data_IF_719000267161
#
_entry.id   IF_719000267161
#
_cell.length_a   1.000
_cell.length_b   1.000
_cell.length_c   1.000
_cell.angle_alpha   90.00
_cell.angle_beta   90.00
_cell.angle_gamma   90.00
#
_symmetry.space_group_name_H-M   'P 1'
#
loop_
_entity.id
_entity.type
_entity.pdbx_description
1 polymer ?
#
# COMPACT_ATOMS: atom_id res chain seq x y z
N UNK A 1 -0.97 15.35 -8.18
CA UNK A 1 -0.38 15.04 -6.94
C UNK A 1 0.37 13.27 -7.75
N UNK A 2 1.39 12.81 -7.24
CA UNK A 2 2.00 11.33 -7.52
C UNK A 2 1.85 10.71 -6.60
N UNK A 3 1.13 9.53 -6.70
CA UNK A 3 0.61 8.21 -5.50
C UNK A 3 2.06 6.87 -5.96
N UNK A 4 2.50 6.49 -5.36
CA UNK A 4 3.45 5.73 -5.33
C UNK A 4 3.23 4.28 -4.84
N UNK A 5 3.18 3.09 -5.64
CA UNK A 5 2.74 1.94 -4.70
C UNK A 5 4.73 1.14 -4.62
N UNK A 6 4.99 0.01 -3.82
CA UNK A 6 5.95 -0.62 -3.86
C UNK A 6 5.88 -2.35 -3.73
N UNK A 7 6.31 -3.08 -3.96
CA UNK A 7 6.63 -4.27 -3.55
C UNK A 7 7.67 -4.73 -2.64
N UNK A 8 7.68 -5.46 -1.88
CA UNK A 8 8.86 -5.54 -1.41
C UNK A 8 9.99 -6.80 -1.30
N UNK A 9 8.86 -8.10 -2.42
CA UNK A 9 9.94 -9.11 -2.49
C UNK A 9 10.21 -9.18 -3.80
N UNK A 10 11.62 -9.67 -4.15
CA UNK A 10 12.17 -10.24 -5.34
C UNK A 10 12.98 -8.32 -5.04
N UNK A 11 12.85 -7.40 -3.92
CA UNK A 11 13.91 -6.31 -3.86
C UNK A 11 15.10 -6.62 -2.82
N UNK A 12 16.00 -6.14 -3.14
CA UNK A 12 17.18 -6.05 -1.87
C UNK A 12 16.89 -4.92 -1.07
N UNK A 13 17.10 -4.49 0.21
CA UNK A 13 16.79 -3.32 0.97
C UNK A 13 17.58 -2.54 -0.15
N UNK A 14 18.80 -2.40 -0.46
CA UNK A 14 19.45 -1.41 -1.15
C UNK A 14 18.41 -0.80 -2.53
N UNK A 15 18.33 -1.74 -3.49
CA UNK A 15 17.42 -1.64 -4.14
C UNK A 15 15.81 -0.82 -3.97
N UNK A 16 14.99 -1.22 -2.29
CA UNK A 16 13.82 -0.88 -2.16
C UNK A 16 13.91 0.61 -1.73
N UNK A 17 15.03 0.75 -0.36
CA UNK A 17 15.15 2.39 0.24
C UNK A 17 15.56 3.09 -1.62
N UNK A 18 16.16 2.64 -1.98
CA UNK A 18 16.99 3.71 -3.30
C UNK A 18 15.72 4.23 -4.34
N UNK A 19 15.11 3.27 -4.27
CA UNK A 19 13.67 3.57 -5.29
C UNK A 19 12.61 4.53 -5.13
N UNK A 20 12.84 4.51 -3.25
CA UNK A 20 11.81 5.16 -2.63
C UNK A 20 12.58 6.85 -2.02
N UNK A 21 13.92 7.05 -2.45
CA UNK A 21 15.11 8.01 -2.54
C UNK A 21 14.61 9.15 -4.01
N UNK A 22 14.83 7.70 -4.89
CA UNK A 22 14.95 8.95 -5.98
C UNK A 22 14.13 9.31 -6.87
N UNK A 23 12.73 8.81 -5.77
CA UNK A 23 11.33 9.13 -6.18
C UNK A 23 10.56 10.22 -5.09
N UNK A 24 11.24 10.69 -4.20
CA UNK A 24 11.17 11.66 -3.14
C UNK A 24 9.74 11.68 -2.23
N UNK A 25 9.91 9.79 -2.03
CA UNK A 25 8.42 9.56 -1.33
C UNK A 25 8.89 10.19 0.84
N UNK A 26 7.86 10.67 0.87
CA UNK A 26 7.78 11.62 1.66
C UNK A 26 7.04 10.90 2.89
N UNK A 27 6.36 9.75 2.27
CA UNK A 27 5.37 9.08 3.66
C UNK A 27 5.49 7.38 2.76
N UNK A 28 5.52 6.37 3.78
CA UNK A 28 5.06 4.80 3.15
C UNK A 28 3.68 4.80 4.22
N UNK A 29 2.88 3.81 3.49
CA UNK A 29 1.69 3.97 3.67
C UNK A 29 1.76 2.12 4.01
N UNK A 30 1.80 1.04 5.15
CA UNK A 30 1.90 0.05 4.80
C UNK A 30 0.34 -0.84 4.95
N UNK A 31 -0.03 -1.22 3.65
CA UNK A 31 -1.17 -1.71 3.64
C UNK A 31 -1.30 -3.34 3.86
N UNK A 32 0.18 -3.81 4.35
CA UNK A 32 -0.20 -5.74 4.52
C UNK A 32 -1.23 -5.72 6.02
N UNK A 33 -1.97 -6.88 5.34
CA UNK A 33 -2.19 -7.27 6.92
C UNK A 33 -1.72 -7.52 8.12
N UNK A 34 -0.31 -8.49 7.73
CA UNK A 34 0.12 -8.69 8.64
C UNK A 34 1.59 -8.10 8.06
N UNK A 35 2.30 -7.40 9.14
CA UNK A 35 3.69 -6.88 9.01
C UNK A 35 4.86 -7.58 9.39
N UNK A 36 4.66 -8.54 10.26
CA UNK A 36 5.90 -9.34 10.79
C UNK A 36 6.55 -10.03 9.71
N UNK A 37 6.35 -10.03 8.95
CA UNK A 37 6.92 -11.36 7.48
C UNK A 37 8.41 -11.67 7.51
N UNK A 38 8.40 -12.58 7.31
CA UNK A 38 10.18 -13.07 7.73
C UNK A 38 10.54 -13.70 6.62
N UNK A 39 9.93 -12.96 5.18
CA UNK A 39 10.02 -12.91 3.63
C UNK A 39 11.38 -11.87 3.71
N UNK A 40 11.42 -11.08 4.62
CA UNK A 40 12.74 -10.00 4.06
C UNK A 40 12.53 -9.17 5.46
N UNK A 41 13.80 -9.54 6.12
CA UNK A 41 14.01 -9.04 7.48
C UNK A 41 14.08 -6.73 7.53
N UNK A 42 14.27 -6.43 6.24
CA UNK A 42 14.16 -5.28 6.17
C UNK A 42 13.33 -4.63 6.22
N UNK A 43 11.99 -5.37 5.85
CA UNK A 43 10.42 -5.09 5.28
C UNK A 43 9.73 -5.28 6.71
N UNK A 44 10.10 -6.32 8.09
CA UNK A 44 9.47 -6.07 9.31
C UNK A 44 9.07 -5.06 9.49
N UNK A 45 7.90 -5.17 10.34
CA UNK A 45 7.10 -3.43 10.68
C UNK A 45 8.31 -2.31 11.89
N UNK A 46 8.92 -3.00 12.37
CA UNK A 46 9.76 -1.82 13.31
C UNK A 46 11.25 -1.55 12.78
N UNK A 47 11.61 -2.36 11.98
CA UNK A 47 12.41 -2.25 10.80
C UNK A 47 12.78 -1.56 9.83
N UNK A 48 11.68 -1.46 9.42
CA UNK A 48 11.18 -0.76 7.86
C UNK A 48 11.04 0.83 8.69
N UNK A 49 10.09 0.34 9.75
CA UNK A 49 9.54 2.17 9.90
C UNK A 49 11.13 2.55 10.11
N UNK A 50 12.40 2.31 11.64
CA UNK A 50 13.02 2.89 11.44
C UNK A 50 13.89 3.05 10.27
N UNK A 51 14.58 2.58 9.52
CA UNK A 51 15.23 2.59 8.44
C UNK A 51 14.57 3.83 7.59
N UNK A 52 13.00 3.99 7.29
CA UNK A 52 12.57 4.64 6.45
C UNK A 52 13.03 6.08 7.67
N UNK A 53 13.24 6.51 8.70
CA UNK A 53 13.25 7.39 9.49
C UNK A 53 14.66 8.13 9.20
N UNK A 54 15.12 6.84 9.90
CA UNK A 54 16.70 7.27 9.84
C UNK A 54 17.46 7.36 9.01
N UNK A 55 17.25 6.80 7.63
CA UNK A 55 18.72 7.14 7.02
C UNK A 55 17.34 7.84 5.21
N UNK A 56 16.51 7.45 5.56
CA UNK A 56 15.07 8.28 4.28
C UNK A 56 15.02 9.41 4.84
N UNK A 57 14.67 9.59 5.91
CA UNK A 57 13.46 11.19 6.45
C UNK A 57 11.89 10.56 5.85
N UNK A 58 12.28 9.65 5.58
CA UNK A 58 10.09 9.11 5.19
C UNK A 58 9.58 8.54 6.20
N UNK A 59 8.20 9.67 6.83
CA UNK A 59 7.67 8.71 7.49
C UNK A 59 6.76 7.43 7.62
N UNK A 60 6.28 6.64 8.36
CA UNK A 60 6.10 5.47 8.00
C UNK A 60 4.33 5.25 8.81
N UNK A 61 3.29 4.69 8.29
CA UNK A 61 2.03 3.93 8.99
C UNK A 61 2.05 2.78 8.60
N UNK A 62 1.21 2.14 9.76
CA UNK A 62 0.46 0.84 9.20
C UNK A 62 -1.06 0.94 9.45
N UNK A 63 -1.45 0.94 8.04
CA UNK A 63 -2.70 1.16 8.24
C UNK A 63 -3.54 -0.24 7.61
N UNK A 64 -3.94 -0.84 8.74
CA UNK A 64 -4.36 -2.28 8.47
C UNK A 64 -5.90 -1.90 7.61
N UNK A 65 -6.64 -1.29 7.75
CA UNK A 65 -8.20 -1.02 7.23
C UNK A 65 -7.81 -0.38 5.93
N UNK A 66 -6.67 -0.47 5.24
CA UNK A 66 -6.28 -0.40 3.76
C UNK A 66 -5.92 -1.74 3.00
N UNK A 67 -5.72 -3.02 4.13
CA UNK A 67 -5.45 -4.34 4.06
C UNK A 67 -6.95 -5.10 3.59
N UNK A 68 -6.72 -6.11 2.86
CA UNK A 68 -8.19 -7.03 2.69
C UNK A 68 -8.47 -8.15 3.93
N UNK A 69 -9.47 -7.85 4.19
CA UNK A 69 -9.43 -8.98 5.49
C UNK A 69 -9.30 -10.36 5.24
N UNK A 70 -9.39 -10.84 6.33
CA UNK A 70 -8.73 -12.46 6.51
C UNK A 70 -9.73 -13.98 5.60
N UNK A 71 -10.34 -13.33 5.84
CA UNK A 71 -11.62 -14.19 4.79
C UNK A 71 -11.47 -14.00 3.25
N UNK A 72 -11.36 -12.67 2.74
CA UNK A 72 -11.62 -12.29 1.63
C UNK A 72 -9.75 -12.93 0.65
N UNK A 73 -8.57 -12.41 1.73
CA UNK A 73 -7.77 -13.15 1.43
C UNK A 73 -7.21 -14.70 1.60
N UNK A 74 -7.83 -15.57 2.45
CA UNK A 74 -7.59 -16.79 2.38
C UNK A 74 -8.86 -17.41 1.41
N UNK A 75 -9.84 -16.77 0.94
CA UNK A 75 -11.05 -17.31 0.22
C UNK A 75 -9.85 -17.39 -1.34
N UNK A 76 -9.19 -16.28 -1.27
CA UNK A 76 -8.17 -16.34 -3.01
C UNK A 76 -7.23 -17.27 -2.79
N UNK A 77 -6.33 -16.77 -1.46
CA UNK A 77 -5.22 -18.09 -1.71
C UNK A 77 -5.79 -19.44 -1.59
N UNK A 78 -6.60 -20.04 -1.38
CA UNK A 78 -7.51 -21.28 -1.59
C UNK A 78 -8.33 -21.28 -2.51
N UNK A 79 -7.83 -20.64 -3.60
CA UNK A 79 -8.84 -20.43 -4.62
C UNK A 79 -10.53 -20.86 -4.85
N UNK A 80 -10.90 -20.11 -3.49
CA UNK A 80 -12.87 -20.66 -3.49
C UNK A 80 -13.07 -19.23 -4.68
N UNK A 81 -12.07 -18.40 -4.78
CA UNK A 81 -12.85 -17.28 -5.18
C UNK A 81 -11.53 -16.56 -6.47
N UNK A 82 -12.07 -16.36 -7.44
CA UNK A 82 -11.03 -15.57 -8.68
C UNK A 82 -10.66 -14.18 -8.10
N UNK A 83 -9.93 -13.61 -9.03
CA UNK A 83 -9.39 -12.69 -9.11
C UNK A 83 -10.62 -11.16 -9.03
N UNK A 84 -10.90 -11.14 -10.14
CA UNK A 84 -12.47 -10.39 -10.66
C UNK A 84 -13.52 -10.37 -8.92
N UNK A 85 -13.55 -11.61 -8.54
CA UNK A 85 -14.54 -11.61 -6.95
C UNK A 85 -13.67 -11.37 -6.31
N UNK A 86 -12.32 -11.39 -6.02
CA UNK A 86 -11.87 -10.45 -4.91
C UNK A 86 -11.16 -9.20 -4.95
N UNK A 87 -11.13 -8.26 -6.64
CA UNK A 87 -11.50 -7.22 -6.20
C UNK A 87 -12.67 -6.65 -6.04
N UNK A 88 -14.05 -7.10 -6.69
CA UNK A 88 -15.45 -6.23 -5.80
C UNK A 88 -15.54 -6.82 -4.69
N UNK A 89 -14.97 -7.75 -3.88
CA UNK A 89 -15.18 -8.20 -2.49
C UNK A 89 -14.18 -7.25 -1.66
N UNK A 90 -13.21 -6.38 -2.12
CA UNK A 90 -12.13 -6.00 -1.56
C UNK A 90 -12.31 -4.26 -1.83
N UNK A 91 -13.15 -4.16 -2.74
CA UNK A 91 -13.39 -2.85 -3.36
C UNK A 91 -14.40 -2.42 -2.49
N UNK A 92 -15.90 -2.96 -1.57
CA UNK A 92 -16.62 -3.01 -1.26
C UNK A 92 -16.52 -3.10 0.40
N UNK A 93 -15.40 -3.67 0.57
CA UNK A 93 -14.93 -3.50 1.94
C UNK A 93 -14.23 -2.69 2.19
N UNK A 94 -13.18 -1.63 1.51
CA UNK A 94 -13.13 0.28 1.16
C UNK A 94 -13.89 0.82 1.69
N UNK A 95 -15.66 0.62 1.12
CA UNK A 95 -16.83 1.38 1.37
C UNK A 95 -17.16 0.91 2.57
N UNK A 96 -17.65 0.04 2.96
CA UNK A 96 -18.28 -0.11 3.99
C UNK A 96 -17.11 0.08 5.43
N UNK A 97 -16.10 0.18 5.44
CA UNK A 97 -15.22 0.74 5.96
C UNK A 97 -15.16 2.33 6.32
N UNK A 98 -15.65 3.50 5.21
CA UNK A 98 -15.81 4.08 5.24
C UNK A 98 -14.35 5.06 5.14
N UNK A 99 -13.77 4.21 4.51
CA UNK A 99 -12.26 4.64 3.99
C UNK A 99 -11.77 5.97 3.49
N UNK A 100 -12.86 6.76 3.01
CA UNK A 100 -13.39 7.79 2.48
C UNK A 100 -12.75 8.78 3.68
N UNK A 101 -13.39 8.75 4.37
CA UNK A 101 -13.72 9.38 5.63
C UNK A 101 -12.27 9.68 6.44
N UNK A 102 -11.95 8.25 6.42
CA UNK A 102 -10.20 7.96 6.82
C UNK A 102 -9.13 8.87 6.50
N UNK A 103 -9.24 9.01 5.03
CA UNK A 103 -8.33 9.41 4.37
C UNK A 103 -8.46 10.86 4.33
N UNK A 104 -9.72 11.56 4.28
CA UNK A 104 -9.83 12.90 4.54
C UNK A 104 -9.39 13.31 5.39
N UNK A 105 -8.94 12.43 6.97
CA UNK A 105 -9.13 12.92 7.66
C UNK A 105 -7.34 13.42 8.50
N UNK A 106 -6.76 11.58 8.02
CA UNK A 106 -5.26 11.73 7.97
C UNK A 106 -4.66 11.99 6.57
N UNK A 107 -4.95 12.40 5.65
CA UNK A 107 -4.40 13.23 4.84
C UNK A 107 -4.60 14.41 4.10
N UNK A 108 -5.58 14.98 4.92
CA UNK A 108 -6.00 15.72 4.39
C UNK A 108 -5.95 16.26 2.70
N UNK A 109 -6.75 15.58 1.93
CA UNK A 109 -6.61 15.92 0.51
C UNK A 109 -4.97 15.59 -0.32
N UNK A 110 -4.12 15.52 0.76
CA UNK A 110 -2.55 15.28 0.02
C UNK A 110 -1.96 13.89 -0.25
N UNK A 111 -1.85 13.54 -0.89
CA UNK A 111 -1.75 12.28 -1.78
C UNK A 111 -0.05 11.98 -2.15
N UNK A 112 0.56 13.55 -2.64
CA UNK A 112 1.47 14.11 -3.00
C UNK A 112 2.98 13.01 -2.29
N UNK A 113 3.79 12.17 -3.02
CA UNK A 113 4.77 11.58 -2.41
C UNK A 113 3.99 10.27 -1.41
N UNK A 114 3.51 9.82 -1.70
CA UNK A 114 2.81 9.39 -0.62
C UNK A 114 3.16 7.45 -1.09
N UNK A 115 3.55 6.26 -0.85
CA UNK A 115 3.86 5.20 -1.47
C UNK A 115 3.10 4.33 -0.64
N UNK A 116 2.65 3.52 -0.91
CA UNK A 116 1.53 2.23 -0.60
C UNK A 116 2.16 1.08 -0.84
N UNK A 117 2.45 0.33 0.36
CA UNK A 117 3.66 -0.91 0.58
C UNK A 117 3.04 -2.23 0.70
N UNK A 118 2.97 -2.80 -0.24
CA UNK A 118 2.38 -4.46 -0.34
C UNK A 118 3.95 -5.52 -0.35
N UNK A 119 3.09 -6.54 -0.17
CA UNK A 119 4.54 -7.61 -0.26
C UNK A 119 4.99 -8.19 -1.64
N UNK A 120 3.86 -8.49 -2.64
CA UNK A 120 3.76 -8.83 -4.04
C UNK A 120 4.87 -8.14 -4.82
N UNK A 121 5.49 -8.66 -5.45
CA UNK A 121 6.61 -8.04 -6.74
C UNK A 121 5.50 -6.88 -7.62
N UNK A 122 4.80 -7.18 -7.89
CA UNK A 122 4.02 -7.00 -9.36
C UNK A 122 2.45 -6.23 -8.35
N UNK A 123 2.96 -5.38 -9.61
CA UNK A 123 0.89 -4.42 -8.80
C UNK A 123 -0.25 -5.42 -9.68
N UNK A 124 -0.21 -6.31 -10.57
CA UNK A 124 -1.21 -6.93 -11.64
C UNK A 124 -2.34 -7.16 -10.97
N UNK A 125 -1.61 -8.41 -9.55
CA UNK A 125 -2.87 -9.23 -8.90
C UNK A 125 -2.61 -8.44 -7.54
N UNK A 126 -2.21 -7.41 -6.86
CA UNK A 126 -1.89 -7.29 -5.37
C UNK A 126 -3.37 -5.55 -5.27
N UNK A 127 -3.22 -6.19 -4.35
CA UNK A 127 -4.32 -5.07 -3.18
C UNK A 127 -3.69 -3.60 -3.17
N UNK A 128 -2.61 -3.22 -3.06
CA UNK A 128 -1.91 -2.07 -3.29
C UNK A 128 -2.24 -1.22 -3.80
N UNK A 129 -2.82 -1.97 -5.59
CA UNK A 129 -3.20 -1.17 -6.79
C UNK A 129 -4.81 -0.99 -6.48
N UNK A 130 -5.52 -1.52 -6.08
CA UNK A 130 -7.03 -1.85 -5.63
C UNK A 130 -6.90 -0.16 -4.62
N UNK A 131 -6.09 -0.02 -3.60
CA UNK A 131 -6.55 1.22 -2.54
C UNK A 131 -5.84 2.35 -3.40
N UNK A 132 -4.59 1.80 -4.51
CA UNK A 132 -4.17 3.21 -5.24
C UNK A 132 -5.55 4.01 -6.30
N UNK A 133 -6.37 2.88 -6.72
CA UNK A 133 -7.12 3.25 -7.66
C UNK A 133 -8.33 3.45 -6.97
N UNK A 134 -8.85 3.27 -6.25
CA UNK A 134 -9.89 3.82 -5.09
C UNK A 134 -9.82 5.04 -4.66
N UNK A 135 -8.05 5.52 -4.49
CA UNK A 135 -7.89 6.68 -3.95
C UNK A 135 -7.99 7.91 -4.80
N UNK A 136 -7.50 7.69 -6.45
CA UNK A 136 -7.79 8.13 -7.56
C UNK A 136 -8.98 8.10 -7.93
N UNK A 137 -9.97 7.00 -7.70
CA UNK A 137 -11.71 7.41 -8.04
C UNK A 137 -12.27 8.24 -7.03
N UNK A 138 -12.08 8.62 -5.49
CA UNK A 138 -12.85 9.35 -5.11
C UNK A 138 -12.27 10.56 -5.07
N UNK A 139 -11.01 10.52 -5.26
CA UNK A 139 -10.23 12.56 -5.56
C UNK A 139 -10.37 13.09 -7.02
N UNK A 140 -11.05 12.86 -7.79
CA UNK A 140 -11.45 13.32 -9.34
C UNK A 140 -10.35 14.52 -9.67
N UNK A 141 -10.68 15.81 -8.84
CA UNK A 141 -10.40 16.87 -8.86
C UNK A 141 -8.90 16.92 -8.46
N UNK A 142 -8.00 15.80 -8.08
CA UNK A 142 -6.54 16.17 -7.72
C UNK A 142 -5.76 16.11 -8.37
N UNK A 143 -6.45 15.47 -9.64
CA UNK A 143 -5.07 15.27 -10.70
C UNK A 143 -4.23 13.73 -10.08
N UNK A 144 -4.93 12.80 -9.67
CA UNK A 144 -3.78 12.02 -9.18
C UNK A 144 -3.08 11.18 -10.03
N UNK A 145 -1.81 10.54 -10.20
CA UNK A 145 -1.24 9.62 -11.41
C UNK A 145 -0.71 8.83 -10.29
N UNK A 146 -0.58 7.20 -10.64
CA UNK A 146 -0.20 6.07 -9.77
C UNK A 146 0.54 5.99 -10.95
N UNK A 147 1.87 5.69 -10.06
CA UNK A 147 3.31 5.28 -10.40
C UNK A 147 3.87 4.05 -9.18
N UNK A 148 4.13 2.95 -10.01
CA UNK A 148 4.32 1.53 -9.78
C UNK A 148 5.59 1.29 -9.07
N UNK A 149 6.57 1.13 -8.31
CA UNK A 149 8.03 1.11 -8.60
C UNK A 149 8.30 -0.53 -7.83
#
# INVERSE_FOLDING_TARGET
MKLFTIGFTKKTAREFFTLLKNNQINKVVDVRLNNSSQLAGFAKGKDIEYILEEFCKISYIHATELAPNKEILNDYKNKKINWQQYESLFNKLLVDRNIKNKLDRDFNNNFDGICLLCSEETADNCHRRLVAEYIKRNYPDLGINITHL
#
